data_IF_345765166537
#
_entry.id   IF_345765166537
#
_cell.length_a   1.000
_cell.length_b   1.000
_cell.length_c   1.000
_cell.angle_alpha   90.00
_cell.angle_beta   90.00
_cell.angle_gamma   90.00
#
_symmetry.space_group_name_H-M   'P 1'
#
loop_
_entity.id
_entity.type
_entity.pdbx_description
1 polymer ?
#
# COMPACT_ATOMS: atom_id res chain seq x y z
N UNK A 1 9.04 -26.07 -20.74
CA UNK A 1 10.34 -24.87 -21.09
C UNK A 1 10.09 -23.71 -19.90
N UNK A 2 11.35 -24.07 -19.79
CA UNK A 2 12.20 -23.33 -18.37
C UNK A 2 12.53 -21.60 -18.94
N UNK A 3 11.11 -20.74 -18.20
CA UNK A 3 11.46 -18.99 -17.83
C UNK A 3 12.90 -18.90 -18.02
N UNK A 4 13.17 -18.04 -19.06
CA UNK A 4 15.22 -17.75 -18.48
C UNK A 4 14.52 -17.03 -17.18
N UNK A 5 15.75 -17.45 -16.32
CA UNK A 5 16.41 -16.27 -14.89
C UNK A 5 16.62 -15.54 -15.25
N UNK A 6 15.88 -13.99 -15.17
CA UNK A 6 15.58 -12.64 -14.99
C UNK A 6 17.51 -12.44 -14.58
N UNK A 7 18.46 -11.70 -15.25
CA UNK A 7 19.38 -11.60 -14.00
C UNK A 7 19.02 -10.81 -12.91
N UNK A 8 19.62 -10.67 -11.93
CA UNK A 8 19.20 -10.05 -10.56
C UNK A 8 20.27 -8.65 -10.65
N UNK A 9 19.15 -7.66 -10.11
CA UNK A 9 20.39 -6.05 -10.56
C UNK A 9 21.11 -6.29 -9.34
N UNK A 10 22.34 -5.54 -10.11
CA UNK A 10 23.53 -5.51 -9.01
C UNK A 10 23.68 -4.71 -8.09
N UNK A 11 22.34 -3.94 -7.58
CA UNK A 11 21.78 -3.08 -6.36
C UNK A 11 20.91 -3.99 -5.65
N UNK A 12 20.54 -4.96 -6.11
CA UNK A 12 19.25 -5.97 -4.82
C UNK A 12 20.40 -6.77 -4.04
N UNK A 13 20.23 -6.29 -2.96
CA UNK A 13 21.31 -6.62 -2.02
C UNK A 13 20.63 -7.57 -0.91
N UNK A 14 19.58 -7.46 -1.02
CA UNK A 14 18.67 -8.86 -0.34
C UNK A 14 17.52 -9.91 -1.85
N UNK A 15 17.39 -10.74 -0.83
CA UNK A 15 16.26 -11.28 -1.36
C UNK A 15 14.98 -11.14 -1.54
N UNK A 16 14.02 -10.83 -2.41
CA UNK A 16 12.61 -10.54 -2.57
C UNK A 16 11.72 -10.89 -1.59
N UNK A 17 10.96 -10.63 -0.29
CA UNK A 17 10.43 -10.81 0.48
C UNK A 17 9.21 -11.68 -0.33
N UNK A 18 8.37 -12.69 0.48
CA UNK A 18 7.47 -13.74 -0.33
C UNK A 18 6.27 -12.82 -1.22
N UNK A 19 6.23 -11.89 -0.26
CA UNK A 19 5.10 -10.63 -1.13
C UNK A 19 5.35 -9.64 -2.27
N UNK A 20 6.23 -9.77 -2.58
CA UNK A 20 7.10 -8.78 -3.59
C UNK A 20 6.72 -9.35 -4.60
N UNK A 21 6.38 -8.59 -5.75
CA UNK A 21 5.09 -8.83 -7.13
C UNK A 21 6.40 -8.37 -8.06
N UNK A 22 6.75 -6.96 -7.41
CA UNK A 22 7.22 -6.09 -8.59
C UNK A 22 8.81 -6.78 -9.10
N UNK A 23 8.40 -6.09 -10.38
CA UNK A 23 9.95 -6.47 -11.42
C UNK A 23 11.05 -5.48 -11.04
N UNK A 24 12.32 -5.54 -10.62
CA UNK A 24 13.09 -5.23 -10.33
C UNK A 24 14.35 -5.00 -11.44
N UNK A 25 15.16 -4.05 -12.16
CA UNK A 25 15.63 -3.89 -12.94
C UNK A 25 17.28 -3.08 -12.50
N UNK A 26 17.81 -3.21 -13.59
CA UNK A 26 19.31 -2.36 -13.20
C UNK A 26 19.01 -1.26 -13.39
N UNK A 27 18.41 -0.69 -14.09
CA UNK A 27 18.29 0.90 -14.59
C UNK A 27 17.09 1.85 -13.45
N UNK A 28 16.72 0.67 -12.74
CA UNK A 28 15.51 1.49 -11.40
C UNK A 28 16.26 2.60 -11.21
N UNK A 29 15.51 4.05 -10.95
CA UNK A 29 16.11 5.10 -9.78
C UNK A 29 15.90 4.53 -8.91
N UNK A 30 17.08 5.54 -8.27
CA UNK A 30 17.00 5.06 -6.56
C UNK A 30 15.73 5.15 -5.90
N UNK A 31 14.64 6.05 -5.94
CA UNK A 31 13.57 5.92 -5.49
C UNK A 31 12.51 4.58 -5.49
N UNK A 32 12.62 4.30 -7.04
CA UNK A 32 12.41 3.00 -7.44
C UNK A 32 12.56 1.63 -6.75
N UNK A 33 13.81 1.60 -5.95
CA UNK A 33 14.36 0.59 -5.57
C UNK A 33 13.72 0.16 -4.18
N UNK A 34 12.37 -0.15 -4.10
CA UNK A 34 11.79 -0.93 -3.36
C UNK A 34 11.30 -2.16 -3.50
N UNK A 35 10.68 -3.02 -2.71
CA UNK A 35 9.81 -4.21 -3.13
C UNK A 35 8.33 -3.56 -2.47
N UNK A 36 7.39 -4.69 -3.54
CA UNK A 36 5.73 -4.03 -3.38
C UNK A 36 5.45 -5.53 -3.27
N UNK A 37 3.89 -5.65 -2.63
CA UNK A 37 3.31 -6.07 -3.28
C UNK A 37 2.26 -5.96 -4.14
N UNK A 38 1.33 -6.83 -4.56
CA UNK A 38 0.24 -6.21 -5.13
C UNK A 38 -0.70 -5.27 -4.65
N UNK A 39 -0.69 -4.13 -5.68
CA UNK A 39 -1.59 -3.06 -4.79
C UNK A 39 -3.65 -3.62 -4.93
N UNK A 40 -4.08 -3.37 -3.77
CA UNK A 40 -5.13 -3.63 -3.66
C UNK A 40 -6.39 -2.71 -4.43
N UNK A 41 -7.54 -2.75 -5.15
CA UNK A 41 -8.04 -1.31 -5.53
C UNK A 41 -9.55 -1.49 -4.50
N UNK A 42 -9.93 -0.30 -3.70
CA UNK A 42 -11.42 -0.54 -2.96
C UNK A 42 -12.29 0.25 -3.56
N UNK A 43 -13.31 0.15 -4.11
CA UNK A 43 -14.19 0.94 -4.05
C UNK A 43 -14.75 1.94 -2.42
N UNK A 44 -14.49 3.18 -2.38
CA UNK A 44 -15.31 3.48 -1.27
C UNK A 44 -16.37 4.99 -0.93
N UNK A 45 -16.92 5.18 0.09
CA UNK A 45 -17.51 6.41 -0.35
C UNK A 45 -16.40 7.13 1.15
N UNK A 46 -15.94 8.42 1.04
CA UNK A 46 -14.97 9.29 1.42
C UNK A 46 -15.26 10.88 1.63
N UNK A 47 -14.37 11.26 2.17
CA UNK A 47 -14.02 12.64 2.22
C UNK A 47 -13.36 13.20 3.36
N UNK A 48 -13.22 14.03 3.05
CA UNK A 48 -11.90 15.07 3.98
C UNK A 48 -12.75 15.67 5.48
N UNK A 49 -13.64 15.30 5.52
CA UNK A 49 -14.60 16.01 7.14
C UNK A 49 -14.61 17.27 7.32
N UNK A 50 -14.24 18.09 6.17
CA UNK A 50 -14.24 19.64 6.41
C UNK A 50 -14.98 20.39 6.13
N UNK A 51 -17.10 19.74 5.67
CA UNK A 51 -18.08 20.76 6.13
C UNK A 51 -19.02 20.19 6.97
N UNK A 52 -19.79 20.53 6.68
CA UNK A 52 -20.92 20.45 8.42
C UNK A 52 -22.32 20.18 7.15
N UNK A 53 -23.03 19.38 7.61
CA UNK A 53 -22.99 17.72 7.74
C UNK A 53 -21.61 17.46 7.66
N UNK A 54 -21.00 16.38 8.41
CA UNK A 54 -19.58 15.75 7.75
C UNK A 54 -19.53 14.55 6.20
N UNK A 55 -21.60 14.38 6.32
CA UNK A 55 -22.13 13.21 4.67
C UNK A 55 -21.59 14.12 3.82
N UNK A 56 -21.73 16.12 3.79
CA UNK A 56 -21.96 16.48 2.90
C UNK A 56 -20.77 16.42 1.50
N UNK A 57 -19.55 15.74 2.66
CA UNK A 57 -18.26 15.74 1.72
C UNK A 57 -17.91 14.65 1.36
N UNK A 58 -18.55 13.47 1.75
CA UNK A 58 -18.49 12.39 0.80
C UNK A 58 -18.94 12.20 -0.51
N UNK A 59 -17.97 11.37 -0.81
CA UNK A 59 -17.82 11.14 -2.41
C UNK A 59 -17.18 9.26 -2.88
N UNK A 60 -17.92 9.36 -3.99
CA UNK A 60 -17.01 7.55 -4.37
C UNK A 60 -15.84 8.50 -4.71
N UNK A 61 -14.71 7.37 -4.44
CA UNK A 61 -13.71 7.04 -4.55
C UNK A 61 -13.10 5.91 -4.38
N UNK A 62 -12.10 5.48 -5.35
CA UNK A 62 -11.12 4.43 -5.48
C UNK A 62 -10.07 4.69 -4.55
N UNK A 63 -9.72 3.83 -3.65
CA UNK A 63 -8.14 3.49 -2.63
C UNK A 63 -7.74 2.96 -2.88
N UNK A 64 -6.23 2.94 -3.63
CA UNK A 64 -4.96 2.25 -3.92
C UNK A 64 -4.56 1.84 -2.26
N UNK A 65 -4.90 0.11 -1.85
CA UNK A 65 -3.96 -0.61 -0.83
C UNK A 65 -2.79 -0.85 -1.13
N UNK A 66 -1.36 -0.74 -0.57
CA UNK A 66 -0.10 -1.18 -1.13
C UNK A 66 0.69 -1.19 0.40
N UNK A 67 1.77 -2.38 0.36
CA UNK A 67 2.71 -2.47 0.73
C UNK A 67 4.04 -2.08 0.02
N UNK A 68 4.69 -1.94 0.92
CA UNK A 68 6.12 -1.95 0.46
C UNK A 68 7.32 -1.92 1.72
N UNK A 69 8.77 -1.80 0.46
CA UNK A 69 9.78 -1.99 1.89
C UNK A 69 10.80 -1.72 0.69
N UNK A 70 11.96 -0.04 0.87
CA UNK A 70 13.04 -0.35 0.50
C UNK A 70 14.17 -1.24 0.48
N UNK A 71 15.06 -1.22 -0.80
CA UNK A 71 15.80 -2.15 -0.61
C UNK A 71 17.20 -1.93 0.53
N UNK A 72 17.32 -2.49 1.44
CA UNK A 72 17.97 -2.70 1.94
C UNK A 72 17.40 -1.85 3.53
N UNK A 73 15.94 -1.49 3.76
CA UNK A 73 15.61 -1.01 4.79
C UNK A 73 15.34 -2.17 5.58
N UNK A 74 14.67 -1.75 6.49
CA UNK A 74 13.53 -2.61 7.65
C UNK A 74 12.41 -2.47 8.03
N UNK A 75 11.99 -1.44 7.20
CA UNK A 75 10.34 -0.73 7.99
C UNK A 75 10.12 -0.75 6.89
N UNK A 76 8.78 -2.21 6.76
CA UNK A 76 7.67 -2.26 6.10
C UNK A 76 6.53 -0.92 6.02
N UNK A 77 6.14 -0.61 4.93
CA UNK A 77 5.24 0.33 4.94
C UNK A 77 4.03 -0.24 4.45
N UNK A 78 2.82 0.63 4.85
CA UNK A 78 1.79 0.61 4.24
C UNK A 78 0.87 1.75 3.52
N UNK A 79 0.49 1.94 2.35
CA UNK A 79 0.03 3.24 1.96
C UNK A 79 -1.34 2.77 1.40
N UNK A 80 -2.12 3.94 1.69
CA UNK A 80 -3.88 4.03 1.69
C UNK A 80 -3.91 5.26 0.52
N UNK A 81 -3.90 5.59 -0.51
CA UNK A 81 -4.36 6.30 -1.16
C UNK A 81 -5.10 6.38 -2.24
N UNK A 82 -6.10 7.69 -2.65
CA UNK A 82 -7.27 8.25 -3.83
C UNK A 82 -6.41 7.93 -5.20
N UNK A 83 -6.59 6.94 -6.19
CA UNK A 83 -6.46 6.70 -7.65
C UNK A 83 -6.36 8.35 -8.11
N UNK A 84 -7.51 8.47 -8.28
CA UNK A 84 -7.53 9.82 -9.26
C UNK A 84 -7.77 11.70 -7.83
N UNK A 85 -6.66 11.34 -7.10
CA UNK A 85 -7.40 12.62 -6.52
C UNK A 85 -5.68 12.78 -5.32
N UNK A 86 -5.37 13.73 -5.30
CA UNK A 86 -4.17 14.73 -4.81
C UNK A 86 -5.53 15.17 -3.22
N UNK A 87 -4.84 13.89 -2.45
CA UNK A 87 -6.13 13.67 -1.45
C UNK A 87 -4.95 13.13 -0.19
N UNK A 88 -5.52 13.28 0.99
CA UNK A 88 -4.57 12.70 2.07
C UNK A 88 -4.17 11.33 1.84
N UNK A 89 -2.84 11.22 2.03
CA UNK A 89 -2.39 9.71 1.81
C UNK A 89 -2.42 9.40 3.06
N UNK A 90 -2.03 8.68 3.68
CA UNK A 90 -2.26 7.73 4.78
C UNK A 90 -1.03 6.63 4.69
N UNK A 91 0.20 7.11 5.16
CA UNK A 91 1.52 6.19 5.28
C UNK A 91 1.58 5.63 6.64
N UNK A 92 1.76 4.70 6.96
CA UNK A 92 1.61 3.72 8.21
C UNK A 92 3.28 3.04 8.33
N UNK A 93 3.45 2.61 9.28
CA UNK A 93 4.29 1.07 9.21
C UNK A 93 3.66 0.06 9.24
N UNK A 94 3.79 -1.10 9.05
CA UNK A 94 3.23 -2.43 8.89
C UNK A 94 2.79 -2.94 10.25
N UNK A 95 3.54 -2.13 11.76
CA UNK A 95 3.02 -2.40 12.72
C UNK A 95 1.24 -1.59 13.32
N UNK A 96 1.90 -0.35 12.94
CA UNK A 96 0.85 0.90 12.54
C UNK A 96 -0.56 0.18 12.31
N UNK A 97 -0.08 -0.15 10.77
CA UNK A 97 -1.26 -0.55 9.90
C UNK A 97 -2.00 -1.91 10.58
N UNK A 98 -1.53 -2.48 11.11
CA UNK A 98 -2.72 -4.17 11.66
C UNK A 98 -2.96 -3.27 13.06
N UNK A 99 -2.14 -2.37 14.16
CA UNK A 99 -3.02 -2.12 15.24
C UNK A 99 -4.30 -0.72 14.65
N UNK A 100 -4.11 -0.33 13.45
CA UNK A 100 -5.47 0.68 13.25
C UNK A 100 -6.18 -0.65 12.90
N UNK A 101 -5.78 -1.36 11.94
CA UNK A 101 -6.98 -2.59 11.38
C UNK A 101 -7.90 -3.57 12.39
N UNK A 102 -7.24 -3.96 13.49
CA UNK A 102 -7.76 -3.97 14.41
C UNK A 102 -8.35 -3.26 15.44
N UNK A 103 -8.39 -2.08 15.61
CA UNK A 103 -8.65 -0.94 15.71
C UNK A 103 -10.34 -0.67 15.33
N UNK A 104 -10.07 -1.16 13.99
CA UNK A 104 -11.14 -0.69 13.02
C UNK A 104 -12.36 -1.72 13.24
N UNK A 105 -11.69 -3.22 13.39
CA UNK A 105 -13.12 -4.76 13.22
C UNK A 105 -13.55 -4.01 14.66
N UNK A 106 -12.63 -3.72 15.66
CA UNK A 106 -13.88 -3.62 16.78
C UNK A 106 -15.02 -2.21 16.61
N UNK A 107 -14.26 -1.40 15.94
CA UNK A 107 -15.67 -0.39 16.11
C UNK A 107 -16.34 -0.76 15.14
N UNK A 108 -16.64 -1.63 14.02
CA UNK A 108 -17.60 -1.96 13.18
C UNK A 108 -18.45 -2.87 13.99
N UNK A 109 -17.46 -3.63 14.76
CA UNK A 109 -18.33 -4.64 15.56
C UNK A 109 -17.91 -5.93 14.89
N UNK A 110 -18.65 -7.43 15.09
CA UNK A 110 -18.57 -8.47 14.67
C UNK A 110 -19.91 -8.33 13.21
N UNK A 111 -19.45 -8.67 12.02
CA UNK A 111 -19.84 -8.18 10.84
C UNK A 111 -20.46 -10.01 10.95
N UNK A 112 -21.65 -10.01 11.36
CA UNK A 112 -22.39 -11.39 11.40
C UNK A 112 -22.34 -11.61 9.49
N UNK A 113 -21.75 -12.28 9.41
CA UNK A 113 -22.06 -12.53 7.94
C UNK A 113 -23.26 -14.06 8.06
#
# INVERSE_FOLDING_TARGET
>A
MTRPERPVPSWLAEHCPPWCVREHHEGDHVEDRYHQDEPGIYPVVGGTADTVPITSSLEAVELVVRRGRHVGESVTWVAVEAIDRTGPRLLLTLESARHLASHLVRRLGTVDG
#
